data_IF_976028417470
#
_entry.id   IF_976028417470
#
_cell.length_a   1.000
_cell.length_b   1.000
_cell.length_c   1.000
_cell.angle_alpha   90.00
_cell.angle_beta   90.00
_cell.angle_gamma   90.00
#
_symmetry.space_group_name_H-M   'P 1'
#
loop_
_entity.id
_entity.type
_entity.pdbx_description
1 polymer ?
#
# COMPACT_ATOMS: atom_id res chain seq x y z
N UNK A 1 11.01 -2.90 -11.28
CA UNK A 1 10.18 -3.46 -12.43
C UNK A 1 8.58 -2.99 -11.62
N UNK A 2 8.22 -2.45 -12.70
CA UNK A 2 6.83 -2.48 -12.43
C UNK A 2 5.66 -2.85 -12.21
N UNK A 3 4.90 -2.41 -10.98
CA UNK A 3 3.55 -2.68 -10.04
C UNK A 3 3.03 -2.14 -9.78
N UNK A 4 2.03 -2.84 -9.35
CA UNK A 4 0.69 -2.00 -9.04
C UNK A 4 0.81 -1.31 -7.50
N UNK A 5 0.88 -0.25 -7.47
CA UNK A 5 1.00 0.45 -6.19
C UNK A 5 0.36 1.18 -6.01
N UNK A 6 0.00 1.99 -4.41
CA UNK A 6 -1.35 2.39 -3.94
C UNK A 6 -0.81 3.88 -3.27
N UNK A 7 -1.78 4.61 -3.56
CA UNK A 7 -1.60 5.99 -2.96
C UNK A 7 -3.05 6.41 -1.95
N UNK A 8 -3.09 6.27 -0.81
CA UNK A 8 -4.07 6.42 -0.04
C UNK A 8 -4.14 7.54 1.17
N UNK A 9 -5.25 7.98 1.89
CA UNK A 9 -5.31 8.70 2.99
C UNK A 9 -6.44 8.19 3.93
N UNK A 10 -6.17 8.00 4.84
CA UNK A 10 -7.24 8.00 5.89
C UNK A 10 -7.28 8.81 6.82
N UNK A 11 -8.78 9.00 7.43
CA UNK A 11 -9.27 10.39 8.20
C UNK A 11 -9.79 9.83 9.55
N UNK A 12 -9.83 9.95 10.63
CA UNK A 12 -10.57 9.88 11.88
C UNK A 12 -11.50 10.45 11.81
N UNK A 13 -12.95 10.26 10.93
CA UNK A 13 -14.30 11.24 11.36
C UNK A 13 -15.38 10.51 11.57
N UNK A 14 -16.03 10.12 12.20
CA UNK A 14 -17.84 9.95 12.06
C UNK A 14 -18.30 9.99 10.46
N UNK A 15 -19.59 9.26 9.97
CA UNK A 15 -19.44 9.59 8.82
C UNK A 15 -20.74 8.32 8.66
N UNK A 16 -21.35 7.85 7.44
CA UNK A 16 -22.03 6.90 7.10
C UNK A 16 -21.54 5.09 7.14
N UNK A 17 -22.33 4.55 7.23
CA UNK A 17 -21.42 3.09 6.81
C UNK A 17 -21.12 3.14 5.36
N UNK A 18 -19.76 2.58 5.59
CA UNK A 18 -18.91 2.86 4.06
C UNK A 18 -18.18 1.65 3.68
N UNK A 19 -18.03 1.19 2.48
CA UNK A 19 -16.82 0.17 2.04
C UNK A 19 -16.19 0.39 1.18
N UNK A 20 -15.13 -0.89 1.04
CA UNK A 20 -13.91 0.00 -0.10
C UNK A 20 -13.30 -1.46 -0.69
N UNK A 21 -12.87 -1.25 -1.86
CA UNK A 21 -12.40 -2.83 -2.35
C UNK A 21 -10.99 -2.21 -3.22
N UNK A 22 -9.79 -3.19 -3.78
CA UNK A 22 -9.01 -2.93 -4.58
C UNK A 22 -9.04 -4.05 -5.40
N UNK A 23 -8.01 -4.13 -6.70
CA UNK A 23 -7.69 -5.21 -7.00
C UNK A 23 -8.38 -5.94 -7.74
N UNK A 24 -9.41 -5.00 -8.16
CA UNK A 24 -10.93 -5.91 -9.12
C UNK A 24 -10.17 -5.54 -10.28
N UNK A 25 -10.89 -6.86 -10.92
CA UNK A 25 -11.16 -6.72 -12.61
C UNK A 25 -12.41 -5.64 -13.19
N UNK A 26 -12.45 -5.36 -14.10
CA UNK A 26 -13.70 -4.90 -14.73
C UNK A 26 -14.71 -5.85 -14.64
N UNK A 27 -15.07 -6.78 -14.42
CA UNK A 27 -16.45 -7.66 -14.14
C UNK A 27 -16.79 -7.70 -12.90
N UNK A 28 -15.14 -7.92 -11.97
CA UNK A 28 -15.22 -7.97 -10.21
C UNK A 28 -15.73 -6.83 -9.89
N UNK A 29 -15.56 -5.50 -10.40
CA UNK A 29 -15.83 -3.92 -10.19
C UNK A 29 -17.28 -3.92 -10.00
N UNK A 30 -18.06 -4.59 -11.59
CA UNK A 30 -19.11 -4.06 -11.79
C UNK A 30 -20.34 -4.85 -10.68
N UNK A 31 -19.63 -6.07 -10.41
CA UNK A 31 -20.33 -6.85 -9.64
C UNK A 31 -20.35 -6.43 -7.92
N UNK A 32 -19.32 -5.85 -7.50
CA UNK A 32 -19.11 -5.25 -6.33
C UNK A 32 -20.03 -3.97 -6.20
N UNK A 33 -19.90 -3.66 -7.47
CA UNK A 33 -20.98 -1.97 -7.28
C UNK A 33 -22.26 -2.18 -7.34
N UNK A 34 -22.66 -3.20 -8.10
CA UNK A 34 -24.19 -3.43 -8.59
C UNK A 34 -24.48 -4.07 -7.06
N UNK A 35 -23.61 -5.16 -5.65
CA UNK A 35 -24.32 -5.12 -4.66
C UNK A 35 -24.37 -4.22 -3.91
N UNK A 36 -23.22 -3.60 -3.73
CA UNK A 36 -22.85 -2.32 -2.83
C UNK A 36 -24.75 -0.88 -3.22
N UNK A 37 -24.79 -0.59 -4.40
CA UNK A 37 -25.99 -0.11 -5.24
C UNK A 37 -27.35 -0.22 -4.85
N UNK A 38 -27.18 -1.99 -4.54
CA UNK A 38 -28.60 -2.54 -4.17
C UNK A 38 -28.82 -2.43 -2.54
N UNK A 39 -28.30 -2.30 -1.89
CA UNK A 39 -27.88 -2.10 -0.47
C UNK A 39 -27.42 0.03 0.18
N UNK A 40 -28.32 0.62 -0.81
CA UNK A 40 -27.96 2.30 -1.02
C UNK A 40 -27.22 2.77 -0.69
N UNK A 41 -25.11 2.00 -1.10
CA UNK A 41 -24.32 2.82 -1.48
C UNK A 41 -23.84 3.16 -2.50
N UNK A 42 -23.35 3.96 -2.73
CA UNK A 42 -23.01 5.05 -3.84
C UNK A 42 -21.52 4.64 -3.75
N UNK A 43 -20.88 4.77 -4.87
CA UNK A 43 -19.17 4.98 -4.75
C UNK A 43 -18.62 6.52 -4.80
N UNK A 44 -17.67 6.46 -3.91
CA UNK A 44 -16.89 8.00 -3.50
C UNK A 44 -16.01 8.41 -4.50
N UNK A 45 -15.07 7.33 -4.68
CA UNK A 45 -13.85 7.18 -5.15
C UNK A 45 -13.73 5.63 -5.75
N UNK A 46 -13.17 6.41 -7.58
CA UNK A 46 -13.05 5.02 -8.34
C UNK A 46 -11.57 5.28 -8.81
N UNK A 47 -10.85 4.86 -8.80
CA UNK A 47 -9.27 4.73 -9.52
C UNK A 47 -8.87 3.34 -10.18
N UNK A 48 -8.91 3.34 -11.70
CA UNK A 48 -8.30 2.66 -12.57
C UNK A 48 -7.04 2.83 -12.87
N UNK A 49 -6.16 1.73 -12.95
CA UNK A 49 -4.96 1.67 -13.14
C UNK A 49 -4.78 -0.21 -13.83
N UNK A 50 -3.37 0.38 -14.32
CA UNK A 50 -2.87 -1.25 -14.70
C UNK A 50 -1.97 -2.05 -13.89
N UNK A 51 -2.04 -3.59 -13.70
CA UNK A 51 -1.24 -4.43 -12.89
C UNK A 51 0.08 -4.46 -14.18
N UNK A 52 1.03 -5.24 -13.30
CA UNK A 52 2.75 -5.60 -14.20
C UNK A 52 2.27 -6.37 -15.67
N UNK A 53 0.90 -7.28 -15.34
CA UNK A 53 0.53 -8.04 -16.49
C UNK A 53 -0.11 -6.68 -17.74
N UNK A 54 -0.44 -5.52 -17.44
CA UNK A 54 -0.49 -4.45 -18.10
C UNK A 54 -2.11 -4.08 -18.40
N UNK A 55 -2.87 -4.83 -17.49
CA UNK A 55 -4.46 -5.33 -17.33
C UNK A 55 -4.89 -4.13 -16.57
N UNK A 56 -6.49 -4.12 -16.46
CA UNK A 56 -6.97 -2.91 -15.94
C UNK A 56 -7.21 -3.73 -14.80
N UNK A 57 -6.95 -2.68 -13.88
CA UNK A 57 -7.45 -3.22 -12.11
C UNK A 57 -8.24 -2.05 -11.56
N UNK A 58 -9.37 -2.16 -10.79
CA UNK A 58 -10.18 -0.82 -9.71
C UNK A 58 -9.97 -0.72 -8.43
N UNK A 59 -10.18 0.22 -8.19
CA UNK A 59 -10.36 0.42 -6.69
C UNK A 59 -11.24 1.83 -6.76
N UNK A 60 -12.17 1.19 -5.57
CA UNK A 60 -13.57 2.17 -5.17
C UNK A 60 -13.72 1.91 -3.85
N UNK A 61 -14.08 3.33 -3.10
CA UNK A 61 -14.62 3.81 -2.28
C UNK A 61 -16.03 3.72 -2.04
N UNK A 62 -16.77 3.35 -1.09
CA UNK A 62 -18.37 3.68 -1.07
C UNK A 62 -19.10 4.13 -0.14
N UNK A 63 -19.88 5.13 -0.02
CA UNK A 63 -20.63 5.67 1.07
C UNK A 63 -22.23 5.13 1.26
N UNK A 64 -22.83 4.77 2.29
CA UNK A 64 -23.96 4.58 2.24
C UNK A 64 -24.50 6.26 2.85
N UNK A 65 -25.29 6.59 1.50
CA UNK A 65 -25.52 8.16 1.47
C UNK A 65 -26.87 8.19 0.68
N UNK A 66 -27.69 9.09 0.87
CA UNK A 66 -28.71 9.44 -0.23
C UNK A 66 -28.00 10.40 -0.62
N UNK A 67 -29.23 11.27 -1.76
CA UNK A 67 -28.47 12.38 -2.49
C UNK A 67 -29.30 12.41 -3.84
N UNK A 68 -29.33 13.53 -4.69
CA UNK A 68 -29.82 13.52 -6.02
C UNK A 68 -29.00 12.50 -7.06
N UNK A 69 -29.90 12.91 -8.33
CA UNK A 69 -28.92 11.92 -9.64
C UNK A 69 -27.51 12.18 -9.49
N UNK A 70 -27.16 10.99 -9.83
CA UNK A 70 -25.52 11.01 -9.86
C UNK A 70 -25.11 9.22 -10.89
N UNK A 71 -24.21 9.63 -11.42
CA UNK A 71 -23.86 8.24 -12.37
C UNK A 71 -22.42 8.09 -12.00
N UNK A 72 -21.90 6.72 -12.41
CA UNK A 72 -21.03 6.08 -12.19
C UNK A 72 -20.69 5.20 -13.61
N UNK A 73 -19.14 4.88 -14.37
CA UNK A 73 -18.99 4.96 -15.51
C UNK A 73 -17.31 3.94 -14.83
N UNK A 74 -16.96 3.15 -16.01
CA UNK A 74 -16.00 2.16 -16.02
C UNK A 74 -15.14 2.10 -17.20
N UNK A 75 -14.08 1.91 -17.75
CA UNK A 75 -13.54 1.05 -18.80
C UNK A 75 -14.31 2.08 -19.83
N UNK A 76 -14.37 2.87 -20.09
CA UNK A 76 -14.70 4.02 -20.93
C UNK A 76 -13.30 4.34 -21.67
N UNK A 77 -13.10 4.44 -23.12
CA UNK A 77 -12.23 5.26 -24.09
C UNK A 77 -12.60 6.68 -23.46
N UNK A 78 -11.63 7.35 -24.61
CA UNK A 78 -11.34 8.78 -24.21
C UNK A 78 -12.54 9.49 -24.67
N UNK A 79 -13.38 8.82 -25.61
CA UNK A 79 -14.69 9.32 -26.44
C UNK A 79 -15.81 9.17 -25.88
N UNK A 80 -15.98 8.13 -25.24
CA UNK A 80 -17.04 7.62 -24.50
C UNK A 80 -16.51 8.11 -23.19
N UNK A 81 -15.80 8.68 -22.29
CA UNK A 81 -15.51 9.47 -21.92
C UNK A 81 -16.42 11.01 -21.49
N UNK A 82 -15.77 11.43 -22.65
CA UNK A 82 -16.53 12.79 -23.23
C UNK A 82 -18.03 13.01 -23.52
N UNK A 83 -18.44 11.55 -23.86
CA UNK A 83 -19.54 11.59 -24.27
C UNK A 83 -21.16 11.27 -23.07
N UNK A 84 -20.32 10.21 -21.88
CA UNK A 84 -21.03 10.21 -20.56
C UNK A 84 -20.40 11.43 -20.05
N UNK A 85 -19.66 12.57 -20.24
CA UNK A 85 -19.30 14.06 -19.21
C UNK A 85 -20.48 14.45 -20.38
N UNK A 86 -20.56 14.87 -21.38
CA UNK A 86 -21.60 15.99 -21.82
C UNK A 86 -22.83 15.20 -21.49
N UNK A 87 -23.57 13.98 -21.35
CA UNK A 87 -24.61 13.47 -20.60
C UNK A 87 -24.54 13.77 -19.15
N UNK A 88 -23.70 13.81 -18.26
CA UNK A 88 -24.14 14.58 -17.29
C UNK A 88 -24.63 15.34 -16.91
N UNK A 89 -23.49 16.47 -17.59
CA UNK A 89 -23.94 17.55 -17.26
C UNK A 89 -24.81 18.16 -18.04
N UNK A 90 -25.85 17.82 -19.01
CA UNK A 90 -26.86 18.13 -19.54
C UNK A 90 -28.03 17.79 -18.57
N UNK A 91 -27.82 16.79 -17.83
CA UNK A 91 -28.68 16.06 -16.67
C UNK A 91 -28.76 16.67 -15.51
N UNK A 92 -27.68 17.99 -15.11
CA UNK A 92 -26.98 18.71 -13.92
C UNK A 92 -26.70 17.94 -13.20
N UNK A 93 -25.76 16.90 -13.18
CA UNK A 93 -24.64 16.61 -12.90
C UNK A 93 -23.22 17.37 -13.26
N UNK A 94 -22.57 17.00 -12.06
CA UNK A 94 -20.93 17.60 -12.90
C UNK A 94 -20.05 16.11 -12.36
N UNK A 95 -18.83 16.72 -12.39
CA UNK A 95 -17.99 15.12 -11.72
C UNK A 95 -17.26 15.41 -10.50
N UNK A 96 -17.07 14.18 -9.91
CA UNK A 96 -16.81 14.28 -8.47
C UNK A 96 -15.27 13.68 -8.24
N UNK A 97 -15.03 12.33 -9.21
CA UNK A 97 -14.17 12.23 -9.64
C UNK A 97 -13.97 11.36 -10.95
N UNK A 98 -12.38 11.53 -11.28
CA UNK A 98 -12.06 11.26 -12.77
C UNK A 98 -10.96 10.19 -12.21
N UNK A 99 -10.46 9.50 -12.87
CA UNK A 99 -9.13 8.60 -12.69
C UNK A 99 -9.03 8.07 -14.59
N UNK A 100 -7.92 8.05 -14.92
CA UNK A 100 -7.23 7.35 -15.82
C UNK A 100 -5.80 6.60 -15.83
N UNK A 101 -6.11 5.81 -16.78
CA UNK A 101 -5.19 4.78 -16.81
C UNK A 101 -4.78 4.04 -18.42
N UNK A 102 -3.62 3.47 -18.56
CA UNK A 102 -3.63 2.79 -20.26
C UNK A 102 -3.61 1.24 -19.63
N UNK A 103 -4.86 0.45 -20.12
CA UNK A 103 -4.88 -0.73 -19.16
C UNK A 103 -4.96 -1.91 -20.67
N UNK A 104 -4.66 -2.49 -20.95
CA UNK A 104 -4.18 -3.62 -22.13
C UNK A 104 -4.03 -2.69 -24.07
N UNK A 105 -3.05 -2.06 -23.35
CA UNK A 105 -2.51 -1.16 -24.46
C UNK A 105 -3.54 0.20 -24.41
N UNK A 106 -4.18 0.16 -23.80
CA UNK A 106 -5.57 1.55 -24.41
C UNK A 106 -5.68 2.40 -23.42
N UNK A 107 -5.80 3.50 -23.67
CA UNK A 107 -6.20 4.64 -22.53
C UNK A 107 -7.89 4.08 -22.12
N UNK A 108 -7.62 4.22 -20.81
CA UNK A 108 -9.26 3.95 -20.22
C UNK A 108 -9.36 5.14 -19.27
N UNK A 109 -10.84 5.64 -18.72
CA UNK A 109 -11.46 6.59 -17.85
C UNK A 109 -12.12 6.17 -17.25
N UNK A 110 -12.58 6.54 -15.93
CA UNK A 110 -13.59 6.07 -14.88
C UNK A 110 -13.91 7.24 -13.96
N UNK A 111 -15.31 7.38 -13.98
CA UNK A 111 -15.48 8.60 -13.33
C UNK A 111 -16.86 8.42 -12.92
N UNK A 112 -16.88 9.49 -11.86
CA UNK A 112 -17.99 9.77 -11.09
C UNK A 112 -18.72 11.56 -11.19
N UNK A 113 -20.20 11.28 -10.58
CA UNK A 113 -20.60 12.40 -11.63
C UNK A 113 -22.00 12.43 -10.55
N UNK A 114 -22.23 13.83 -9.86
CA UNK A 114 -23.22 13.87 -9.14
C UNK A 114 -24.07 15.19 -8.97
N UNK A 115 -25.00 15.15 -8.55
CA UNK A 115 -26.19 16.59 -8.80
C UNK A 115 -25.16 17.21 -8.35
N UNK A 116 -24.98 18.40 -8.09
CA UNK A 116 -24.62 19.88 -7.89
C UNK A 116 -24.65 21.14 -8.32
N UNK A 117 -25.00 22.12 -7.96
CA UNK A 117 -24.98 23.55 -8.14
C UNK A 117 -23.76 24.35 -8.31
N UNK A 118 -23.76 25.23 -8.53
CA UNK A 118 -22.71 26.46 -9.04
C UNK A 118 -21.79 26.33 -10.37
N UNK A 119 -21.07 27.15 -10.26
CA UNK A 119 -19.90 26.45 -11.78
C UNK A 119 -18.85 26.14 -11.45
N UNK A 120 -18.36 25.43 -12.02
CA UNK A 120 -17.45 23.89 -12.25
C UNK A 120 -16.92 24.00 -13.46
N UNK A 121 -15.40 23.59 -13.82
CA UNK A 121 -14.87 23.39 -14.27
C UNK A 121 -14.23 21.89 -14.49
N UNK A 122 -13.80 21.22 -15.37
CA UNK A 122 -13.26 19.81 -15.44
C UNK A 122 -12.33 19.95 -17.36
N UNK A 123 -11.03 19.49 -16.64
CA UNK A 123 -10.04 19.49 -17.53
C UNK A 123 -9.56 17.61 -17.82
N UNK A 124 -9.33 17.37 -18.85
CA UNK A 124 -8.38 16.07 -18.91
C UNK A 124 -7.84 15.74 -19.86
N UNK A 125 -6.74 15.01 -20.52
CA UNK A 125 -5.71 15.00 -21.21
C UNK A 125 -4.80 16.12 -21.28
N UNK A 126 -4.62 17.29 -19.95
CA UNK A 126 -3.68 17.92 -20.15
C UNK A 126 -2.28 17.62 -20.11
N UNK A 127 -1.23 17.82 -20.49
CA UNK A 127 0.02 17.62 -19.83
C UNK A 127 0.54 18.43 -18.76
N UNK A 128 1.71 18.92 -18.35
CA UNK A 128 2.21 19.06 -17.50
C UNK A 128 1.96 21.00 -17.55
N UNK A 129 2.71 21.16 -18.49
CA UNK A 129 2.11 23.00 -18.69
C UNK A 129 0.73 23.35 -18.79
N UNK A 130 0.17 22.91 -20.02
CA UNK A 130 -1.20 23.15 -19.80
C UNK A 130 -2.12 22.74 -18.50
N UNK A 131 -1.53 21.56 -17.66
CA UNK A 131 -2.26 21.48 -16.59
C UNK A 131 -2.29 22.66 -15.29
N UNK A 132 -0.48 23.37 -15.37
CA UNK A 132 -0.25 24.88 -15.11
C UNK A 132 -0.73 25.94 -15.37
N UNK A 133 -1.00 25.84 -16.51
CA UNK A 133 -2.04 27.03 -17.33
C UNK A 133 -3.26 26.89 -16.75
N UNK A 134 -4.26 25.89 -16.77
CA UNK A 134 -5.48 25.89 -16.44
C UNK A 134 -5.38 25.76 -14.47
N UNK A 135 -4.46 25.23 -14.06
CA UNK A 135 -4.73 25.85 -12.86
C UNK A 135 -4.88 26.92 -12.20
N UNK A 136 -3.48 28.16 -12.66
CA UNK A 136 -3.10 29.35 -12.71
C UNK A 136 -4.76 30.25 -12.98
N UNK A 137 -4.99 29.87 -13.99
CA UNK A 137 -5.91 30.53 -14.94
C UNK A 137 -7.33 30.50 -13.91
N UNK A 138 -7.59 29.28 -13.88
CA UNK A 138 -8.94 29.24 -12.71
C UNK A 138 -9.11 29.54 -11.08
N UNK A 139 -7.91 29.23 -10.76
CA UNK A 139 -7.23 29.92 -9.09
C UNK A 139 -7.42 31.23 -9.41
N UNK A 140 -6.63 31.90 -10.76
CA UNK A 140 -7.12 33.12 -10.48
C UNK A 140 -8.45 33.84 -11.02
N UNK A 141 -9.65 32.72 -11.00
CA UNK A 141 -10.91 33.32 -11.53
C UNK A 141 -11.56 33.07 -9.98
N UNK A 142 -10.94 32.36 -9.36
CA UNK A 142 -11.99 32.02 -7.64
C UNK A 142 -12.09 31.06 -7.99
N UNK A 143 -11.70 29.68 -8.65
CA UNK A 143 -12.31 28.30 -8.62
C UNK A 143 -10.89 28.08 -7.42
N UNK A 144 -11.71 26.81 -6.88
CA UNK A 144 -10.58 26.34 -5.99
C UNK A 144 -10.49 24.66 -7.10
N UNK A 145 -9.63 23.93 -6.66
CA UNK A 145 -9.10 22.41 -7.08
C UNK A 145 -9.70 21.42 -6.16
N UNK A 146 -10.48 20.73 -6.45
CA UNK A 146 -11.23 19.64 -5.52
C UNK A 146 -10.85 18.07 -6.15
N UNK A 147 -10.20 18.33 -7.37
CA UNK A 147 -10.05 16.92 -7.69
C UNK A 147 -8.89 17.20 -8.61
N UNK A 148 -7.82 16.02 -8.24
CA UNK A 148 -6.47 15.78 -9.75
C UNK A 148 -5.97 14.36 -9.56
N UNK A 149 -5.52 13.75 -10.75
CA UNK A 149 -5.40 12.26 -10.93
C UNK A 149 -4.38 12.49 -12.01
N UNK A 150 -3.40 11.84 -12.52
CA UNK A 150 -2.24 11.38 -13.48
C UNK A 150 -2.16 10.44 -13.69
N UNK A 151 -1.89 9.94 -15.31
CA UNK A 151 -1.76 9.11 -15.51
C UNK A 151 -0.65 8.71 -16.79
N UNK A 152 0.08 7.70 -16.76
CA UNK A 152 1.13 7.97 -17.94
C UNK A 152 0.43 7.24 -19.34
N UNK A 153 0.85 7.87 -20.63
CA UNK A 153 -0.03 7.34 -21.87
C UNK A 153 1.75 7.80 -22.77
N UNK A 154 1.32 6.74 -24.05
CA UNK A 154 2.58 7.12 -24.70
C UNK A 154 4.01 7.88 -24.19
N UNK A 155 4.37 7.62 -22.90
CA UNK A 155 5.61 7.85 -22.21
C UNK A 155 5.64 9.64 -22.05
N UNK A 156 4.08 10.18 -22.04
CA UNK A 156 3.87 11.21 -21.57
C UNK A 156 3.03 11.17 -19.91
N UNK A 157 3.23 11.98 -19.16
CA UNK A 157 2.62 11.79 -17.74
C UNK A 157 0.93 13.35 -18.32
N UNK A 158 -0.40 12.24 -18.43
CA UNK A 158 -1.32 13.50 -18.29
C UNK A 158 -2.26 13.58 -17.25
N UNK A 159 -2.73 14.97 -17.23
CA UNK A 159 -3.53 15.16 -15.64
C UNK A 159 -4.83 15.24 -16.41
N UNK A 160 -5.93 15.01 -15.16
CA UNK A 160 -7.46 15.17 -15.03
C UNK A 160 -7.46 16.12 -13.91
N UNK A 161 -8.24 16.59 -13.63
CA UNK A 161 -8.72 18.25 -12.73
C UNK A 161 -9.96 18.52 -13.06
N UNK A 162 -10.62 18.94 -11.65
CA UNK A 162 -11.96 19.47 -11.05
C UNK A 162 -11.84 20.32 -10.14
N UNK A 163 -12.44 21.45 -10.84
CA UNK A 163 -12.77 22.62 -10.18
C UNK A 163 -13.81 22.82 -9.37
N UNK A 164 -14.32 23.78 -8.93
CA UNK A 164 -15.47 24.48 -8.33
C UNK A 164 -15.07 25.67 -7.86
N UNK A 165 -16.73 26.53 -7.78
CA UNK A 165 -16.88 27.90 -7.33
C UNK A 165 -17.55 27.41 -5.68
N UNK A 166 -16.42 26.01 -5.07
CA UNK A 166 -16.95 26.42 -3.66
C UNK A 166 -16.83 27.58 -2.57
N UNK A 167 -17.52 27.56 -1.80
CA UNK A 167 -17.67 29.15 -0.60
C UNK A 167 -16.29 28.61 0.33
N UNK A 168 -15.53 27.57 0.60
CA UNK A 168 -14.58 26.83 1.34
C UNK A 168 -13.74 27.67 1.90
N UNK A 169 -13.52 28.01 3.22
CA UNK A 169 -12.82 28.81 3.61
C UNK A 169 -11.57 28.45 3.90
N UNK A 170 -10.79 27.10 4.02
CA UNK A 170 -9.83 26.55 4.24
C UNK A 170 -8.63 26.67 3.58
N UNK A 171 -7.38 27.05 4.11
CA UNK A 171 -5.96 26.95 2.99
C UNK A 171 -5.90 25.70 2.15
N UNK A 172 -5.55 25.64 1.41
CA UNK A 172 -5.45 24.47 0.64
C UNK A 172 -3.87 24.80 -0.52
N UNK A 173 -2.78 23.24 -1.01
CA UNK A 173 -1.95 23.44 -1.53
C UNK A 173 -2.29 22.47 -2.61
N UNK A 174 -1.64 22.89 -3.93
CA UNK A 174 -1.88 21.53 -4.87
C UNK A 174 -0.38 21.49 -5.59
N UNK A 175 0.32 20.12 -5.56
CA UNK A 175 1.39 20.17 -6.64
C UNK A 175 1.48 18.93 -7.59
N UNK A 176 1.93 19.39 -8.73
CA UNK A 176 2.05 17.73 -9.40
C UNK A 176 3.50 17.72 -10.44
N UNK A 177 3.64 16.76 -10.75
CA UNK A 177 4.94 16.39 -11.47
C UNK A 177 6.28 16.39 -10.36
N UNK A 178 5.83 16.02 -9.35
CA UNK A 178 6.75 15.66 -8.18
C UNK A 178 7.05 13.88 -8.23
N UNK A 179 8.59 14.02 -8.53
CA UNK A 179 9.33 12.99 -7.89
C UNK A 179 9.51 12.60 -6.85
N UNK A 180 9.56 11.22 -6.11
CA UNK A 180 9.29 10.57 -4.62
C UNK A 180 9.84 11.51 -4.12
N UNK A 181 11.08 11.44 -3.96
CA UNK A 181 11.97 12.26 -2.46
C UNK A 181 11.49 13.87 -2.63
N UNK A 182 10.78 14.72 -3.92
CA UNK A 182 10.55 15.75 -3.74
C UNK A 182 9.23 15.55 -3.52
N UNK A 183 8.17 14.60 -3.67
CA UNK A 183 6.69 14.27 -2.92
C UNK A 183 6.62 14.29 -1.56
N UNK A 184 7.53 13.32 -0.70
CA UNK A 184 8.12 13.36 0.32
C UNK A 184 8.26 14.22 0.84
N UNK A 185 8.68 14.80 0.64
CA UNK A 185 9.66 16.20 1.44
C UNK A 185 8.33 17.38 1.57
N UNK A 186 7.91 17.00 0.64
CA UNK A 186 6.46 18.33 0.48
C UNK A 186 5.45 17.63 1.20
N UNK A 187 5.00 16.50 1.01
CA UNK A 187 3.94 15.93 2.06
C UNK A 187 4.77 16.29 3.91
N UNK A 188 6.01 15.92 4.18
CA UNK A 188 6.26 15.83 5.57
C UNK A 188 6.30 17.65 6.08
N UNK A 189 6.79 18.37 4.81
CA UNK A 189 6.23 19.43 5.28
C UNK A 189 5.14 19.85 5.60
N UNK A 190 4.57 19.74 4.76
CA UNK A 190 2.36 20.11 5.11
C UNK A 190 1.80 19.38 6.37
N UNK A 191 2.59 18.44 6.84
CA UNK A 191 1.87 17.61 7.64
C UNK A 191 2.49 18.71 8.86
N UNK A 192 3.54 18.82 8.80
CA UNK A 192 3.99 19.88 10.26
C UNK A 192 2.94 20.91 10.46
N UNK A 193 2.79 21.56 8.89
CA UNK A 193 1.84 22.64 9.05
C UNK A 193 0.17 22.37 9.25
N UNK A 194 -0.48 21.24 9.52
CA UNK A 194 -1.59 20.85 9.86
C UNK A 194 -2.19 20.46 8.54
N UNK A 195 -1.74 20.75 7.01
CA UNK A 195 -2.03 20.28 6.03
C UNK A 195 -2.49 18.31 5.78
N UNK A 196 -3.48 18.29 5.83
CA UNK A 196 -3.70 16.77 5.23
C UNK A 196 -4.05 16.35 3.75
N UNK A 197 -3.31 15.53 3.04
CA UNK A 197 -3.45 14.54 1.82
C UNK A 197 -5.03 14.29 1.51
N UNK A 198 -5.61 14.93 1.02
CA UNK A 198 -6.67 14.79 0.80
C UNK A 198 -7.31 14.08 -1.01
N UNK A 199 -6.65 14.14 -1.75
CA UNK A 199 -6.70 13.83 -3.05
C UNK A 199 -5.36 13.45 -3.95
N UNK A 200 -4.74 12.44 -4.95
CA UNK A 200 -3.87 12.68 -5.12
C UNK A 200 -3.45 11.20 -5.88
N UNK A 201 -2.22 11.03 -6.99
CA UNK A 201 -2.61 9.83 -7.80
C UNK A 201 -1.19 9.80 -8.25
N UNK A 202 -0.67 8.83 -8.75
CA UNK A 202 1.03 9.00 -9.26
C UNK A 202 1.00 8.16 -10.56
N UNK A 203 2.20 8.28 -11.81
CA UNK A 203 2.40 8.07 -12.86
C UNK A 203 3.72 7.50 -13.10
N UNK A 204 3.93 6.62 -13.74
CA UNK A 204 5.13 6.17 -14.06
C UNK A 204 5.66 6.03 -15.06
N UNK A 205 6.93 7.54 -15.44
CA UNK A 205 7.49 7.44 -16.67
C UNK A 205 9.07 7.56 -16.64
N UNK A 206 9.50 6.64 -17.67
CA UNK A 206 11.10 6.53 -17.43
C UNK A 206 11.98 5.46 -16.40
N UNK A 207 11.09 4.87 -16.02
CA UNK A 207 10.89 3.99 -14.26
C UNK A 207 11.12 5.06 -13.25
N UNK A 208 10.56 6.06 -13.10
CA UNK A 208 10.08 7.04 -12.12
C UNK A 208 9.47 7.46 -11.72
N UNK A 209 8.68 7.33 -10.55
CA UNK A 209 7.16 7.52 -10.16
C UNK A 209 7.11 9.11 -10.08
N UNK A 210 6.12 9.62 -10.85
CA UNK A 210 6.02 11.48 -10.70
C UNK A 210 4.42 11.33 -10.03
N UNK A 211 4.18 11.96 -8.70
CA UNK A 211 3.00 12.42 -8.08
C UNK A 211 2.17 13.45 -8.61
N UNK A 212 1.45 13.38 -8.22
CA UNK A 212 0.04 14.92 -8.22
C UNK A 212 -0.62 14.60 -7.03
N UNK A 213 -1.06 15.90 -6.51
CA UNK A 213 -1.41 15.92 -5.04
C UNK A 213 -2.47 17.44 -4.68
N UNK A 214 -3.07 17.10 -3.69
CA UNK A 214 -4.15 18.36 -3.23
C UNK A 214 -4.47 18.05 -1.73
N UNK A 215 -3.97 19.01 -1.49
CA UNK A 215 -3.47 18.81 0.51
C UNK A 215 -4.26 20.35 1.26
N UNK A 216 -5.51 20.14 2.15
CA UNK A 216 -6.22 21.06 2.47
C UNK A 216 -5.74 21.21 4.56
N UNK A 217 -5.97 22.32 4.63
CA UNK A 217 -5.28 22.54 5.90
C UNK A 217 -6.66 22.57 6.60
N UNK A 218 -7.03 21.28 7.60
CA UNK A 218 -8.16 20.97 8.08
C UNK A 218 -7.72 20.21 9.53
N UNK A 219 -8.59 20.38 10.57
CA UNK A 219 -8.22 20.22 11.75
C UNK A 219 -9.16 18.75 12.18
N UNK A 220 -8.36 17.79 11.46
CA UNK A 220 -9.39 16.10 11.25
C UNK A 220 -7.39 15.18 11.79
N UNK A 221 -7.80 14.45 12.00
CA UNK A 221 -6.60 12.99 12.75
C UNK A 221 -6.92 12.80 11.63
N UNK A 222 -6.00 12.39 10.14
CA UNK A 222 -5.65 12.03 8.96
C UNK A 222 -3.57 11.01 8.89
N UNK A 223 -4.13 9.83 8.15
CA UNK A 223 -2.73 9.29 8.21
C UNK A 223 -2.90 8.92 6.22
N UNK A 224 -1.75 9.36 5.68
CA UNK A 224 -1.74 8.74 4.08
C UNK A 224 -0.09 8.21 3.87
N UNK A 225 -0.23 7.45 3.11
CA UNK A 225 1.01 6.57 2.58
C UNK A 225 0.47 6.68 1.11
N UNK A 226 1.48 6.50 0.40
CA UNK A 226 1.96 6.50 -1.54
C UNK A 226 2.96 5.43 -1.33
N UNK A 227 3.53 4.95 -2.53
CA UNK A 227 4.68 4.01 -2.85
C UNK A 227 4.04 2.62 -2.63
N UNK A 228 2.60 2.54 -1.85
CA UNK A 228 2.62 1.23 -1.01
C UNK A 228 2.57 -0.09 -2.04
N UNK A 229 3.10 -1.00 -2.12
CA UNK A 229 2.81 -1.72 -2.42
C UNK A 229 1.08 -2.53 -2.57
N UNK A 230 0.92 -3.56 -3.24
CA UNK A 230 -0.43 -4.23 -2.79
C UNK A 230 -1.03 -5.07 -1.22
N UNK A 231 0.44 -5.52 -0.96
CA UNK A 231 0.39 -6.22 0.50
C UNK A 231 1.00 -4.75 1.72
N UNK A 232 1.54 -4.13 1.34
CA UNK A 232 1.58 -3.32 1.97
C UNK A 232 0.05 -2.16 2.34
N UNK A 233 -0.45 -1.68 1.21
CA UNK A 233 -2.22 -1.23 1.41
C UNK A 233 -3.23 -1.99 2.29
N UNK A 234 -3.11 -3.55 2.05
CA UNK A 234 -3.95 -3.70 2.44
C UNK A 234 -3.61 -4.01 4.44
N UNK A 235 -2.54 -4.46 4.71
CA UNK A 235 -1.66 -4.25 5.93
C UNK A 235 -2.44 -3.10 6.60
N UNK A 236 -1.96 -1.52 5.82
CA UNK A 236 -2.57 -0.45 6.60
C UNK A 236 -3.99 -0.12 6.66
N UNK A 237 -4.54 -0.41 5.46
CA UNK A 237 -5.85 -0.47 5.28
C UNK A 237 -6.36 -1.37 7.08
N UNK A 238 -6.48 -2.44 6.96
CA UNK A 238 -6.81 -3.19 7.73
C UNK A 238 -6.59 -2.52 9.66
N UNK A 239 -5.15 -2.12 10.15
CA UNK A 239 -4.54 -1.81 10.76
C UNK A 239 -5.21 -0.36 11.11
N UNK A 240 -6.13 0.70 10.45
CA UNK A 240 -6.48 1.89 10.17
C UNK A 240 -8.06 1.63 10.54
N UNK A 241 -8.77 0.77 9.93
CA UNK A 241 -9.65 0.35 10.28
C UNK A 241 -10.41 -0.16 11.53
N UNK A 242 -9.02 -0.83 11.71
CA UNK A 242 -9.44 -1.22 13.08
C UNK A 242 -9.24 -0.39 14.41
N UNK A 243 -8.48 0.74 13.86
CA UNK A 243 -7.79 2.20 15.12
C UNK A 243 -9.30 3.57 14.68
N UNK A 244 -10.49 3.02 13.98
CA UNK A 244 -11.57 3.47 13.62
C UNK A 244 -11.08 4.85 12.51
N UNK A 245 -10.12 4.28 11.78
CA UNK A 245 -9.95 5.26 10.88
C UNK A 245 -10.94 4.85 9.37
N UNK A 246 -11.19 5.66 8.56
CA UNK A 246 -11.46 5.56 7.41
C UNK A 246 -11.19 6.15 5.91
N UNK A 247 -11.14 5.05 4.90
CA UNK A 247 -10.44 5.59 4.02
C UNK A 247 -10.67 6.86 3.46
N UNK A 248 -10.35 8.21 2.83
CA UNK A 248 -11.20 9.40 2.25
C UNK A 248 -10.28 9.30 0.45
N UNK A 249 -9.20 8.62 0.28
CA UNK A 249 -9.04 8.34 -1.05
C UNK A 249 -7.80 7.43 -1.18
N UNK A 250 -8.27 6.33 -2.40
CA UNK A 250 -7.36 5.80 -2.99
C UNK A 250 -7.16 5.69 -4.31
N UNK A 251 -6.04 5.69 -4.85
CA UNK A 251 -5.16 5.60 -6.25
C UNK A 251 -4.84 4.48 -6.42
N UNK A 252 -4.88 3.47 -7.32
CA UNK A 252 -4.02 2.44 -7.96
C UNK A 252 -3.22 3.62 -9.03
N UNK A 253 -2.08 2.75 -9.27
CA UNK A 253 -1.11 3.13 -10.36
C UNK A 253 -0.03 2.07 -10.72
N UNK A 254 0.51 2.10 -11.72
CA UNK A 254 1.60 1.27 -12.41
C UNK A 254 2.89 2.04 -12.30
N UNK A 255 3.37 1.25 -11.14
CA UNK A 255 4.89 2.23 -10.47
C UNK A 255 6.05 1.16 -10.20
N UNK A 256 7.12 1.96 -10.43
CA UNK A 256 8.38 1.41 -10.83
C UNK A 256 9.32 1.45 -8.97
N UNK A 257 8.70 2.59 -8.07
CA UNK A 257 9.28 3.20 -7.07
C UNK A 257 8.44 2.90 -5.57
N UNK A 258 8.87 1.58 -5.08
CA UNK A 258 7.72 1.42 -4.38
C UNK A 258 8.21 1.90 -2.94
N UNK A 259 7.49 2.62 -2.41
CA UNK A 259 8.11 2.71 -0.53
C UNK A 259 7.92 2.23 0.42
N UNK A 260 6.10 1.62 0.85
CA UNK A 260 5.86 0.98 1.62
C UNK A 260 5.87 -0.59 0.91
N UNK A 261 6.77 -1.51 1.54
CA UNK A 261 6.84 -2.91 1.40
C UNK A 261 6.59 -3.71 2.43
N UNK A 262 5.62 -3.89 2.25
CA UNK A 262 5.66 -5.46 3.62
C UNK A 262 4.48 -6.66 2.88
N UNK A 263 5.15 -7.67 3.56
CA UNK A 263 4.64 -8.83 3.25
C UNK A 263 3.24 -9.32 4.02
N UNK A 264 2.23 -9.88 3.76
CA UNK A 264 1.33 -10.54 4.48
C UNK A 264 1.72 -11.93 5.01
N UNK A 265 3.18 -11.36 6.24
CA UNK A 265 3.43 -12.17 6.71
C UNK A 265 2.73 -12.72 8.31
N UNK A 266 2.81 -14.14 8.58
CA UNK A 266 2.45 -13.84 10.50
C UNK A 266 3.20 -14.69 11.00
N UNK A 267 3.52 -14.05 11.68
CA UNK A 267 4.91 -15.32 12.21
C UNK A 267 4.26 -15.80 13.77
N UNK A 268 4.35 -17.09 13.68
CA UNK A 268 4.72 -17.74 15.09
C UNK A 268 5.47 -17.03 16.52
N UNK A 269 4.56 -17.55 17.53
CA UNK A 269 5.27 -17.51 18.68
C UNK A 269 6.25 -18.51 18.82
N UNK A 270 7.77 -18.59 19.36
CA UNK A 270 8.20 -20.01 19.56
C UNK A 270 7.76 -20.50 20.82
N UNK A 271 6.86 -22.06 20.47
CA UNK A 271 6.44 -23.09 21.77
C UNK A 271 7.77 -23.33 22.40
N UNK A 272 8.97 -23.37 22.53
CA UNK A 272 9.42 -23.68 23.25
C UNK A 272 10.98 -22.54 23.79
N UNK A 273 11.46 -22.22 24.77
CA UNK A 273 12.59 -21.65 25.07
C UNK A 273 14.13 -21.36 24.23
N UNK A 274 14.21 -22.35 23.08
CA UNK A 274 15.22 -22.55 22.13
C UNK A 274 14.79 -22.83 20.64
N UNK A 275 13.69 -22.60 20.72
CA UNK A 275 12.98 -22.74 19.22
C UNK A 275 12.87 -21.71 18.69
N UNK A 276 13.52 -20.15 18.74
CA UNK A 276 13.66 -19.39 17.50
C UNK A 276 13.27 -20.13 16.09
N UNK A 277 14.76 -20.62 15.86
CA UNK A 277 14.71 -21.41 14.48
C UNK A 277 13.73 -22.08 14.10
N UNK A 278 12.84 -22.87 14.35
CA UNK A 278 12.08 -23.61 13.93
C UNK A 278 10.66 -22.93 14.05
N UNK A 279 10.00 -21.87 15.23
CA UNK A 279 9.48 -20.49 15.05
C UNK A 279 9.98 -19.87 13.54
N UNK A 280 11.01 -19.20 13.30
CA UNK A 280 10.71 -18.60 12.12
C UNK A 280 10.81 -19.55 10.71
N UNK A 281 11.76 -20.83 10.97
CA UNK A 281 11.36 -21.33 10.07
C UNK A 281 10.31 -21.41 9.47
N UNK A 282 9.22 -22.43 9.92
CA UNK A 282 7.47 -22.72 9.99
C UNK A 282 6.81 -21.69 9.73
N UNK A 283 6.96 -20.17 10.46
CA UNK A 283 6.28 -19.08 9.75
C UNK A 283 6.78 -18.76 8.22
N UNK A 284 7.74 -18.85 8.01
CA UNK A 284 8.52 -18.97 6.15
C UNK A 284 7.68 -19.54 5.76
N UNK A 285 8.05 -20.91 5.80
CA UNK A 285 7.17 -22.28 5.14
C UNK A 285 5.73 -22.16 4.86
N UNK A 286 5.12 -21.67 6.08
CA UNK A 286 3.39 -21.11 5.56
C UNK A 286 3.42 -19.81 5.01
N UNK A 287 4.14 -18.50 5.08
CA UNK A 287 4.13 -17.54 4.33
C UNK A 287 3.62 -18.03 2.56
N UNK A 288 5.09 -18.89 2.53
CA UNK A 288 5.11 -19.52 0.91
C UNK A 288 4.24 -20.69 0.74
N UNK A 289 3.68 -21.44 1.89
CA UNK A 289 2.57 -22.21 1.36
C UNK A 289 1.92 -21.98 2.48
N UNK A 290 0.68 -21.57 2.53
CA UNK A 290 -0.37 -21.86 3.36
C UNK A 290 -0.38 -22.78 4.17
N UNK A 291 -0.72 -23.80 3.45
CA UNK A 291 -1.29 -25.27 3.89
C UNK A 291 0.07 -26.06 4.12
N UNK A 292 1.37 -25.26 4.44
CA UNK A 292 2.62 -26.38 5.27
C UNK A 292 1.71 -27.14 6.93
N UNK A 293 2.43 -28.39 6.28
CA UNK A 293 1.81 -29.02 7.58
C UNK A 293 3.08 -29.06 8.66
N UNK A 294 4.42 -28.50 8.53
CA UNK A 294 5.57 -28.56 9.27
C UNK A 294 4.83 -27.66 10.40
N UNK A 295 5.25 -28.14 11.68
CA UNK A 295 5.13 -27.50 13.03
C UNK A 295 6.74 -27.24 13.40
N UNK A 296 6.51 -26.37 14.51
CA UNK A 296 7.88 -26.27 15.04
C UNK A 296 8.85 -27.82 15.84
N UNK A 297 7.76 -28.71 16.19
CA UNK A 297 8.24 -29.92 17.25
C UNK A 297 8.70 -30.63 16.15
N UNK A 298 8.22 -30.87 14.84
CA UNK A 298 8.39 -32.04 13.35
C UNK A 298 10.04 -31.17 12.66
N UNK A 299 9.88 -29.98 12.81
CA UNK A 299 11.18 -29.23 12.54
C UNK A 299 12.28 -29.49 13.62
N UNK A 300 12.03 -29.33 14.90
CA UNK A 300 12.87 -30.30 16.27
C UNK A 300 13.47 -31.52 16.12
N UNK A 301 12.72 -32.31 15.40
CA UNK A 301 12.63 -34.10 15.35
C UNK A 301 13.63 -33.93 14.29
N UNK A 302 13.44 -33.37 12.96
CA UNK A 302 14.23 -33.61 12.08
C UNK A 302 15.48 -32.70 11.95
N UNK A 303 15.25 -32.19 12.86
CA UNK A 303 16.99 -31.25 12.95
C UNK A 303 18.10 -31.80 13.92
N UNK A 304 17.17 -32.68 15.00
CA UNK A 304 18.11 -33.28 16.34
C UNK A 304 17.99 -34.58 15.86
N UNK A 305 17.23 -34.95 14.76
CA UNK A 305 17.61 -36.65 14.50
C UNK A 305 16.52 -37.90 15.18
N UNK A 306 15.42 -37.00 16.02
CA UNK A 306 14.66 -37.98 17.11
C UNK A 306 13.33 -37.80 16.58
N UNK A 307 12.42 -38.32 17.19
CA UNK A 307 10.88 -38.83 16.99
C UNK A 307 9.89 -37.70 18.25
N UNK A 308 10.42 -37.57 19.62
CA UNK A 308 9.94 -37.55 20.51
C UNK A 308 9.60 -36.06 20.72
N UNK A 309 10.04 -34.55 20.14
CA UNK A 309 10.07 -33.29 20.43
C UNK A 309 8.23 -33.20 20.22
N UNK A 310 7.91 -33.89 19.49
CA UNK A 310 6.32 -33.57 19.00
C UNK A 310 5.52 -34.17 19.99
N UNK A 311 5.94 -35.32 21.15
CA UNK A 311 4.94 -36.07 22.10
C UNK A 311 5.59 -36.03 23.21
N UNK A 312 6.27 -36.49 23.89
CA UNK A 312 6.90 -36.15 25.53
C UNK A 312 8.38 -35.86 26.01
N UNK A 313 9.04 -35.05 24.89
CA UNK A 313 10.37 -34.50 24.87
C UNK A 313 10.82 -32.72 24.54
N UNK A 314 9.02 -32.56 24.32
CA UNK A 314 9.50 -30.88 23.79
C UNK A 314 10.45 -30.03 24.30
N UNK A 315 10.21 -29.83 25.70
CA UNK A 315 10.80 -29.02 26.87
C UNK A 315 12.33 -28.99 26.84
N UNK A 316 13.01 -30.78 27.02
CA UNK A 316 14.40 -31.18 27.23
C UNK A 316 14.91 -31.86 26.24
N UNK A 317 16.02 -31.78 26.75
CA UNK A 317 17.22 -32.37 25.43
C UNK A 317 16.67 -33.41 24.95
N UNK A 318 16.92 -33.97 23.82
CA UNK A 318 17.72 -32.90 22.83
C UNK A 318 16.67 -32.34 22.36
N UNK A 319 15.83 -32.07 22.60
CA UNK A 319 14.56 -31.32 21.50
C UNK A 319 14.91 -29.92 21.97
N UNK A 320 14.84 -29.23 23.01
CA UNK A 320 14.90 -27.98 23.50
C UNK A 320 16.36 -27.35 23.78
N UNK A 321 17.06 -27.63 22.95
CA UNK A 321 18.19 -27.11 22.52
C UNK A 321 18.53 -26.19 21.19
N UNK A 322 19.92 -24.92 21.52
CA UNK A 322 20.22 -24.43 20.19
C UNK A 322 19.88 -24.82 18.94
N UNK A 323 19.58 -24.36 17.49
CA UNK A 323 19.33 -24.87 16.23
C UNK A 323 19.65 -23.44 15.46
N UNK A 324 20.16 -24.97 14.06
CA UNK A 324 20.71 -23.40 13.59
C UNK A 324 19.74 -23.34 12.70
N UNK A 325 19.14 -22.13 12.22
CA UNK A 325 17.98 -21.18 11.20
C UNK A 325 18.24 -22.00 9.69
N UNK A 326 20.05 -22.07 8.83
CA UNK A 326 19.86 -22.20 7.87
C UNK A 326 19.28 -23.77 7.59
N UNK A 327 19.53 -25.35 8.35
CA UNK A 327 19.29 -26.12 8.61
C UNK A 327 17.65 -26.42 8.48
N UNK A 328 17.17 -25.52 9.22
CA UNK A 328 15.44 -25.35 9.96
C UNK A 328 14.74 -24.45 8.08
N UNK A 329 15.42 -23.88 7.64
CA UNK A 329 15.09 -23.55 6.41
C UNK A 329 15.22 -24.45 5.11
N UNK A 330 16.49 -24.95 5.34
CA UNK A 330 16.24 -26.43 4.35
C UNK A 330 15.30 -27.31 4.55
N UNK A 331 15.16 -27.85 6.16
CA UNK A 331 14.29 -28.83 6.31
C UNK A 331 12.87 -28.70 5.70
N UNK A 332 12.50 -27.10 5.62
CA UNK A 332 10.68 -26.83 5.24
C UNK A 332 11.27 -26.61 3.74
N UNK A 333 12.19 -26.30 2.99
CA UNK A 333 12.59 -26.40 1.81
C UNK A 333 12.79 -24.90 0.99
N UNK A 334 12.85 -23.59 2.36
CA UNK A 334 12.75 -22.70 1.72
C UNK A 334 14.01 -22.00 1.99
N UNK A 335 15.38 -22.52 2.04
CA UNK A 335 16.44 -21.91 1.86
C UNK A 335 17.03 -21.88 0.54
N UNK A 336 18.06 -20.20 0.87
CA UNK A 336 18.44 -20.41 -0.48
C UNK A 336 19.97 -20.12 -0.43
N UNK A 337 20.41 -19.08 0.90
CA UNK A 337 22.02 -19.05 1.29
C UNK A 337 21.98 -17.68 2.76
N UNK A 338 22.81 -18.11 3.61
CA UNK A 338 23.21 -17.29 4.39
C UNK A 338 24.88 -16.81 4.14
N UNK A 339 24.41 -15.41 4.76
CA UNK A 339 25.94 -14.75 4.89
C UNK A 339 26.15 -14.20 6.20
N UNK A 340 27.53 -14.02 6.85
CA UNK A 340 27.90 -14.07 8.03
C UNK A 340 28.31 -12.39 8.52
N UNK A 341 26.99 -11.59 8.25
CA UNK A 341 26.67 -10.22 8.47
C UNK A 341 25.63 -9.76 8.18
N UNK A 342 25.59 -8.04 8.62
CA UNK A 342 24.33 -7.51 8.39
C UNK A 342 24.54 -7.19 6.65
N UNK A 343 22.82 -7.18 5.92
CA UNK A 343 22.85 -6.68 5.06
C UNK A 343 22.51 -5.19 4.98
N UNK A 344 22.46 -4.78 3.57
CA UNK A 344 22.15 -3.42 3.44
C UNK A 344 20.86 -3.54 3.65
N UNK A 345 20.05 -2.08 3.64
CA UNK A 345 18.86 -1.59 3.70
C UNK A 345 18.20 -2.04 2.16
N UNK A 346 19.00 -1.70 1.10
CA UNK A 346 18.81 -2.14 -0.27
C UNK A 346 18.46 -3.52 -0.79
N UNK A 347 19.50 -4.16 -0.17
CA UNK A 347 18.97 -5.53 0.26
C UNK A 347 18.14 -6.20 0.55
N UNK A 348 17.93 -5.71 1.91
CA UNK A 348 16.32 -6.00 2.71
C UNK A 348 15.16 -5.63 1.98
N UNK A 349 15.30 -4.39 1.19
CA UNK A 349 14.41 -4.34 0.85
C UNK A 349 14.07 -4.83 -0.56
N UNK A 350 14.65 -4.71 -1.89
CA UNK A 350 14.99 -6.45 -2.60
C UNK A 350 14.34 -7.52 -2.45
N UNK A 351 14.70 -8.40 -1.45
CA UNK A 351 14.32 -8.89 -0.99
C UNK A 351 12.75 -9.39 -0.46
N UNK A 352 12.55 -8.13 0.32
CA UNK A 352 10.65 -8.41 0.54
C UNK A 352 10.11 -7.70 -0.51
N UNK A 353 10.24 -7.27 -1.23
CA UNK A 353 9.64 -6.57 -2.80
C UNK A 353 9.94 -8.00 -3.87
N UNK A 354 10.63 -8.36 -3.59
CA UNK A 354 10.89 -10.29 -4.52
C UNK A 354 9.72 -10.98 -3.83
N UNK A 355 9.17 -10.52 -2.43
CA UNK A 355 8.30 -11.36 -2.04
C UNK A 355 8.78 -12.44 -0.92
N UNK A 356 10.46 -12.18 -0.57
CA UNK A 356 10.93 -13.09 0.20
C UNK A 356 11.56 -12.48 1.80
N UNK A 357 11.05 -12.90 2.85
CA UNK A 357 11.68 -13.15 4.22
C UNK A 357 12.73 -13.24 4.23
N UNK A 358 13.26 -11.95 5.06
CA UNK A 358 14.92 -11.98 4.79
C UNK A 358 14.97 -12.72 6.73
N UNK A 359 15.76 -13.99 7.12
CA UNK A 359 15.85 -14.32 8.27
C UNK A 359 17.25 -13.56 8.25
N UNK A 360 16.88 -13.00 9.76
CA UNK A 360 18.05 -12.67 10.64
C UNK A 360 18.77 -13.29 12.18
N UNK A 361 19.82 -13.58 12.24
CA UNK A 361 20.45 -14.01 13.56
C UNK A 361 20.70 -12.73 14.43
N UNK A 362 19.75 -12.09 15.76
CA UNK A 362 20.39 -11.32 16.64
C UNK A 362 21.34 -11.94 17.93
N UNK A 363 22.36 -11.09 17.83
CA UNK A 363 23.05 -12.21 19.35
C UNK A 363 23.25 -10.96 20.33
N UNK A 364 22.98 -11.57 21.40
CA UNK A 364 22.81 -10.69 22.91
C UNK A 364 23.94 -10.44 23.38
N UNK A 365 23.93 -9.10 24.20
CA UNK A 365 25.29 -8.60 24.88
C UNK A 365 25.52 -9.72 25.77
N UNK A 366 24.33 -10.25 26.60
CA UNK A 366 24.49 -11.19 27.79
C UNK A 366 24.78 -12.67 27.28
N UNK A 367 25.25 -12.44 25.83
CA UNK A 367 24.71 -14.18 25.26
C UNK A 367 23.90 -14.83 25.18
N UNK A 368 24.23 -15.40 23.83
CA UNK A 368 22.72 -16.58 23.18
C UNK A 368 22.62 -15.68 21.84
N UNK A 369 21.14 -16.03 21.18
CA UNK A 369 20.85 -15.64 20.20
C UNK A 369 19.68 -15.50 20.00
N UNK A 370 18.86 -15.22 18.86
CA UNK A 370 17.43 -14.78 18.83
C UNK A 370 17.39 -15.26 17.36
N UNK A 371 16.25 -15.44 16.70
CA UNK A 371 16.03 -15.75 15.09
C UNK A 371 14.68 -14.77 14.75
N UNK A 372 14.45 -13.86 14.02
CA UNK A 372 13.92 -13.33 13.51
C UNK A 372 13.84 -12.55 12.00
N UNK A 373 12.54 -12.37 11.50
CA UNK A 373 12.54 -11.92 9.92
C UNK A 373 12.21 -10.47 9.91
N UNK A 374 12.99 -10.36 8.60
CA UNK A 374 12.69 -8.57 7.91
C UNK A 374 11.49 -9.22 7.20
N UNK A 375 10.48 -8.88 7.25
CA UNK A 375 8.94 -8.79 6.15
C UNK A 375 8.43 -7.60 5.57
N UNK A 376 9.15 -6.47 5.58
CA UNK A 376 8.73 -5.65 5.18
C UNK A 376 9.71 -3.98 5.24
N UNK A 377 9.83 -3.14 4.84
CA UNK A 377 10.06 -1.92 4.51
C UNK A 377 9.58 -0.46 4.20
N UNK A 378 9.65 0.46 4.66
CA UNK A 378 9.00 1.81 5.09
C UNK A 378 10.22 2.82 4.89
N UNK A 379 9.55 4.03 4.45
CA UNK A 379 9.76 5.36 4.61
C UNK A 379 11.08 5.29 5.58
N UNK A 380 11.98 6.46 5.21
CA UNK A 380 12.90 6.68 6.70
C UNK A 380 14.17 5.50 6.71
N UNK A 381 14.10 4.67 6.26
CA UNK A 381 14.81 3.43 6.37
C UNK A 381 14.19 2.39 7.54
N UNK A 382 12.80 2.17 8.12
CA UNK A 382 12.22 1.53 8.83
C UNK A 382 12.25 0.10 7.96
N UNK A 383 12.25 -0.83 9.06
CA UNK A 383 11.80 -2.25 8.82
C UNK A 383 10.73 -2.96 9.28
N UNK A 384 10.07 -3.61 8.96
CA UNK A 384 9.01 -4.57 9.58
C UNK A 384 9.47 -5.94 9.76
N UNK A 385 9.87 -6.09 11.15
CA UNK A 385 10.58 -7.23 12.13
C UNK A 385 9.39 -7.96 12.52
N UNK A 386 9.58 -8.94 12.08
CA UNK A 386 8.69 -10.27 12.85
C UNK A 386 9.51 -11.36 13.23
N UNK A 387 9.18 -10.78 14.99
CA UNK A 387 9.77 -11.78 15.71
C UNK A 387 8.83 -12.74 16.29
N UNK A 388 9.70 -14.03 16.58
CA UNK A 388 9.52 -15.21 16.80
C UNK A 388 9.23 -15.26 18.65
N UNK A 389 9.94 -13.95 19.31
CA UNK A 389 9.78 -14.39 21.01
C UNK A 389 8.22 -14.07 21.33
N UNK A 390 7.63 -12.89 20.59
CA UNK A 390 6.37 -11.90 20.80
C UNK A 390 5.42 -12.70 19.70
N UNK A 391 6.14 -13.19 18.98
CA UNK A 391 4.46 -13.76 17.64
C UNK A 391 4.22 -12.19 16.82
N UNK A 392 5.10 -10.85 16.63
CA UNK A 392 4.37 -10.20 16.26
C UNK A 392 5.43 -9.24 15.89
N UNK A 393 4.54 -8.43 14.55
CA UNK A 393 5.43 -7.35 14.11
C UNK A 393 5.35 -6.44 14.04
N UNK A 394 6.68 -5.60 14.41
CA UNK A 394 6.94 -4.08 14.84
C UNK A 394 7.54 -3.64 13.78
N UNK A 395 7.65 -1.95 13.17
CA UNK A 395 8.34 -1.30 12.76
C UNK A 395 9.68 -0.61 13.68
N UNK A 396 10.82 -0.92 12.68
CA UNK A 396 12.62 -0.59 13.69
C UNK A 396 12.99 -0.21 12.82
N UNK A 397 13.73 0.90 12.92
CA UNK A 397 14.95 1.93 12.53
C UNK A 397 16.26 1.12 12.29
N UNK A 398 16.70 1.26 10.74
CA UNK A 398 17.44 0.06 10.24
C UNK A 398 19.16 -0.18 11.45
N UNK A 399 19.33 1.51 11.85
CA UNK A 399 20.44 1.58 12.07
C UNK A 399 20.28 0.86 13.72
N UNK A 400 19.10 1.12 14.49
CA UNK A 400 18.84 0.16 15.25
C UNK A 400 18.77 -1.09 15.40
N UNK A 401 18.02 -1.61 14.25
CA UNK A 401 18.41 -3.16 14.06
C UNK A 401 19.20 -3.73 13.92
N UNK A 402 20.40 -3.20 13.38
CA UNK A 402 21.62 -3.67 13.22
C UNK A 402 22.64 -3.73 14.90
N UNK A 403 22.37 -3.01 15.14
CA UNK A 403 22.61 -2.68 16.83
C UNK A 403 22.59 -3.07 18.12
N UNK A 404 21.24 -2.38 18.54
CA UNK A 404 20.66 -1.74 19.76
C UNK A 404 18.77 -2.65 19.42
N UNK A 405 18.76 -3.82 18.94
CA UNK A 405 17.40 -4.40 18.42
C UNK A 405 17.43 -4.94 19.96
N UNK A 406 16.20 -4.38 20.19
CA UNK A 406 15.49 -4.36 21.79
C UNK A 406 16.57 -4.61 22.98
N UNK A 407 17.02 -2.87 22.45
CA UNK A 407 18.28 -2.22 23.24
C UNK A 407 19.44 -3.34 23.87
N UNK A 408 19.68 -4.65 23.08
CA UNK A 408 21.01 -4.81 23.57
C UNK A 408 21.43 -6.25 21.85
N UNK A 409 20.83 -5.94 21.11
CA UNK A 409 20.65 -7.53 19.62
C UNK A 409 21.37 -6.45 19.00
N UNK A 410 22.14 -7.40 18.37
CA UNK A 410 23.28 -7.10 17.36
C UNK A 410 22.88 -7.83 16.28
N UNK A 411 22.41 -7.81 14.88
CA UNK A 411 22.57 -8.40 13.65
C UNK A 411 23.70 -8.89 13.32
N UNK A 412 23.95 -10.43 12.93
CA UNK A 412 25.33 -10.68 13.11
C UNK A 412 25.28 -11.95 11.86
N UNK A 413 24.24 -12.47 11.25
CA UNK A 413 23.94 -12.84 9.95
C UNK A 413 22.78 -13.10 9.24
N UNK A 414 22.71 -13.04 7.92
CA UNK A 414 21.48 -13.35 7.12
C UNK A 414 20.94 -14.80 6.35
N UNK A 415 19.28 -14.78 6.28
CA UNK A 415 19.20 -15.80 5.47
C UNK A 415 18.51 -15.81 5.22
N UNK A 416 18.52 -16.01 3.81
CA UNK A 416 17.86 -15.70 2.33
C UNK A 416 16.97 -16.90 2.14
N UNK A 417 15.89 -16.53 1.59
CA UNK A 417 14.93 -18.17 1.11
C UNK A 417 14.62 -17.97 -0.18
N UNK A 418 14.01 -18.57 -0.48
CA UNK A 418 13.41 -19.22 -2.18
C UNK A 418 11.67 -19.49 -2.55
#
# INVERSE_FOLDING_TARGET
MAQSLYMASFEKVGGPAWSARHGLTGASYQTEFNAHVAQGFRPLVVSGYANSAGQSRYAVIFDKRGGGPWMARHGLSPAQYQAAFDQAVAQGMRPTCVSAHVGGGQERYAALFEAGQGAFVARHGLDGNGYQAAFNQFTGQGFRLRWVSCHAVGGTIRYAAIWDKSAAPGAWVARHGLEEAAFRAQAADLAKQGYDLVCGNAACVGGKDFYCALWEKRAVASIAHHGMTSGAYQLHFEELVAQGYRPKFVSGYLGDDPVDVRLRFTMQQQTQGNWCWAATSVSIARFYNSGSTWTQCLVANAQKGVTTCCTTGASTAPCNTYGSLSAALTTVGHFDRSTNGVESFATVESEVLAGRPLGMRTAWSGGGAHFIAATGTEDDSMVWVSDCGSGTTALVDYETLKTAYRGSGSWTHSYFTN
#
